data_IF_955841515326
#
_entry.id   IF_955841515326
#
_cell.length_a   1.000
_cell.length_b   1.000
_cell.length_c   1.000
_cell.angle_alpha   90.00
_cell.angle_beta   90.00
_cell.angle_gamma   90.00
#
_symmetry.space_group_name_H-M   'P 1'
#
loop_
_entity.id
_entity.type
_entity.pdbx_description
1 polymer ?
#
# COMPACT_ATOMS: atom_id res chain seq x y z
N UNK A 1 4.44 27.99 -2.76
CA UNK A 1 5.77 28.46 -3.04
C UNK A 1 6.39 28.00 -2.10
N UNK A 2 6.28 28.30 -0.40
CA UNK A 2 7.40 26.90 0.23
C UNK A 2 7.61 25.73 0.08
N UNK A 3 7.25 24.95 -0.40
CA UNK A 3 7.18 23.31 -0.86
C UNK A 3 8.52 23.29 -2.03
N UNK A 4 8.24 24.42 -3.13
CA UNK A 4 9.21 24.62 -4.01
C UNK A 4 10.61 25.14 -3.46
N UNK A 5 10.82 26.33 -2.40
CA UNK A 5 11.38 26.60 -2.16
C UNK A 5 12.36 25.49 -1.13
N UNK A 6 11.80 24.89 -0.04
CA UNK A 6 11.88 23.92 0.42
C UNK A 6 12.84 22.66 -0.54
N UNK A 7 12.40 22.22 -1.55
CA UNK A 7 12.56 21.27 -2.58
C UNK A 7 14.33 21.51 -3.05
N UNK A 8 14.07 23.10 -2.91
CA UNK A 8 15.49 23.72 -4.07
C UNK A 8 16.30 23.61 -3.43
N UNK A 9 16.52 23.86 -1.60
CA UNK A 9 16.91 23.59 -0.62
C UNK A 9 17.85 22.81 -0.59
N UNK A 10 16.98 21.38 -0.68
CA UNK A 10 17.69 20.07 -0.12
C UNK A 10 17.99 19.39 -1.39
N UNK A 11 17.83 19.88 -2.86
CA UNK A 11 18.70 19.44 -3.90
C UNK A 11 19.95 20.68 -3.99
N UNK A 12 20.37 21.20 -3.85
CA UNK A 12 21.21 22.41 -3.24
C UNK A 12 21.91 22.10 -2.51
N UNK A 13 21.81 21.23 -1.21
CA UNK A 13 22.53 20.36 -0.14
C UNK A 13 22.97 19.31 -0.75
N UNK A 14 22.11 18.38 -1.48
CA UNK A 14 22.43 17.48 -2.01
C UNK A 14 23.55 17.10 -2.87
N UNK A 15 23.40 18.37 -4.08
CA UNK A 15 24.20 18.56 -5.09
C UNK A 15 26.02 19.39 -4.48
N UNK A 16 25.70 19.70 -3.29
CA UNK A 16 26.89 20.15 -2.71
C UNK A 16 27.66 19.21 -1.80
N UNK A 17 27.07 17.37 -1.78
CA UNK A 17 27.26 16.71 -0.92
C UNK A 17 27.32 16.67 0.54
N UNK A 18 26.32 17.45 0.97
CA UNK A 18 25.58 17.19 2.21
C UNK A 18 24.87 16.26 2.41
N UNK A 19 24.77 15.67 4.15
CA UNK A 19 24.12 14.83 5.14
C UNK A 19 22.69 15.44 4.41
N UNK A 20 21.92 14.80 3.85
CA UNK A 20 20.01 14.81 3.75
C UNK A 20 19.66 14.43 4.83
N UNK A 21 19.02 15.11 5.77
CA UNK A 21 18.08 14.30 6.57
C UNK A 21 17.23 13.20 6.14
N UNK A 22 16.91 12.45 6.57
CA UNK A 22 15.46 10.61 6.28
C UNK A 22 14.70 11.87 5.69
N UNK A 23 13.99 12.76 6.60
CA UNK A 23 12.54 14.20 6.70
C UNK A 23 12.84 14.93 5.37
N UNK A 24 14.26 15.50 4.62
CA UNK A 24 14.18 15.85 3.64
C UNK A 24 14.31 15.20 2.48
N UNK A 25 15.00 13.65 2.73
CA UNK A 25 14.90 12.55 1.88
C UNK A 25 13.65 12.28 0.93
N UNK A 26 12.99 12.07 1.96
CA UNK A 26 11.22 11.70 2.01
C UNK A 26 11.04 13.06 1.49
N UNK A 27 10.66 14.23 1.77
CA UNK A 27 9.93 14.79 1.21
C UNK A 27 10.45 15.53 -0.58
N UNK A 28 11.83 15.51 -0.29
CA UNK A 28 12.24 15.81 -2.06
C UNK A 28 11.63 14.71 -2.91
N UNK A 29 11.80 13.23 -1.94
CA UNK A 29 10.96 11.70 -3.08
C UNK A 29 9.72 12.47 -3.47
N UNK A 30 8.94 12.88 -2.69
CA UNK A 30 7.50 12.96 -2.96
C UNK A 30 7.31 14.27 -3.88
N UNK A 31 8.28 15.28 -3.74
CA UNK A 31 7.66 16.11 -4.90
C UNK A 31 8.45 15.66 -6.07
N UNK A 32 9.46 15.08 -6.29
CA UNK A 32 9.96 14.41 -7.43
C UNK A 32 8.66 13.74 -7.86
N UNK A 33 8.05 12.91 -7.43
CA UNK A 33 7.25 11.59 -7.76
C UNK A 33 6.31 12.55 -8.21
N UNK A 34 5.29 13.53 -7.46
CA UNK A 34 4.40 14.91 -8.01
C UNK A 34 4.87 15.14 -9.31
N UNK A 35 6.06 15.51 -9.69
CA UNK A 35 6.53 16.17 -10.76
C UNK A 35 6.86 15.64 -12.03
N UNK A 36 6.91 14.44 -11.95
CA UNK A 36 6.97 12.97 -12.24
C UNK A 36 5.79 12.79 -12.78
N UNK A 37 4.61 12.65 -12.15
CA UNK A 37 3.62 12.58 -12.68
C UNK A 37 2.52 13.82 -13.20
N UNK A 38 2.63 15.25 -13.08
CA UNK A 38 2.54 15.98 -13.71
C UNK A 38 2.95 15.88 -15.28
N UNK A 39 4.32 15.54 -15.30
CA UNK A 39 4.65 15.56 -16.59
C UNK A 39 4.47 14.38 -17.42
N UNK A 40 4.14 12.76 -16.55
CA UNK A 40 3.18 12.12 -17.36
C UNK A 40 2.03 12.36 -18.02
N UNK A 41 1.20 13.23 -16.98
CA UNK A 41 0.22 13.82 -17.62
C UNK A 41 0.02 14.58 -18.68
N UNK A 42 0.62 15.64 -18.62
CA UNK A 42 1.21 16.44 -19.95
C UNK A 42 1.84 15.81 -20.68
N UNK A 43 2.63 14.79 -20.60
CA UNK A 43 2.86 13.91 -21.70
C UNK A 43 1.89 13.09 -22.49
N UNK A 44 0.79 12.73 -21.65
CA UNK A 44 -0.32 11.76 -21.80
C UNK A 44 -1.76 12.48 -22.30
N UNK A 45 -1.57 13.47 -22.57
CA UNK A 45 -2.83 15.01 -22.34
C UNK A 45 -3.43 14.46 -23.52
N UNK A 46 -3.08 14.06 -24.81
CA UNK A 46 -3.28 13.72 -26.27
C UNK A 46 -4.06 12.35 -26.42
N UNK A 47 -3.42 11.74 -25.57
CA UNK A 47 -4.02 10.28 -25.47
C UNK A 47 -5.32 10.32 -24.75
N UNK A 48 -5.39 10.83 -23.60
CA UNK A 48 -6.19 10.72 -22.45
C UNK A 48 -7.66 11.67 -23.24
N UNK A 49 -7.53 12.82 -23.87
CA UNK A 49 -8.16 13.49 -24.74
C UNK A 49 -9.07 12.62 -25.92
N UNK A 50 -7.50 11.59 -26.97
CA UNK A 50 -8.78 10.52 -27.56
C UNK A 50 -9.22 9.30 -27.10
N UNK A 51 -8.42 8.50 -25.91
CA UNK A 51 -9.22 7.38 -25.72
C UNK A 51 -9.58 7.85 -23.98
N UNK A 52 -10.82 8.37 -24.12
CA UNK A 52 -11.74 8.48 -22.82
C UNK A 52 -11.72 7.50 -22.36
N UNK A 53 -11.70 7.67 -21.10
CA UNK A 53 -12.14 5.97 -19.92
C UNK A 53 -13.46 5.54 -20.68
N UNK A 54 -13.37 4.01 -20.72
CA UNK A 54 -14.70 3.70 -20.69
C UNK A 54 -15.50 2.66 -19.80
N UNK A 55 -16.22 3.09 -19.51
CA UNK A 55 -17.28 2.09 -18.50
C UNK A 55 -16.94 0.57 -18.59
N UNK A 56 -16.46 0.06 -19.67
CA UNK A 56 -16.31 -1.17 -19.83
C UNK A 56 -15.46 -1.36 -20.90
N UNK A 57 -14.29 -2.49 -21.09
CA UNK A 57 -13.11 -3.12 -21.75
C UNK A 57 -14.27 -3.98 -22.48
N UNK A 58 -15.52 -4.32 -22.26
CA UNK A 58 -16.27 -5.84 -23.28
C UNK A 58 -15.46 -7.12 -22.02
N UNK A 59 -14.67 -7.26 -21.43
CA UNK A 59 -14.52 -8.42 -20.64
C UNK A 59 -15.33 -8.38 -19.19
N UNK A 60 -15.56 -9.62 -19.64
CA UNK A 60 -16.04 -10.48 -18.56
C UNK A 60 -15.86 -10.22 -16.97
N UNK A 61 -16.42 -9.34 -15.74
CA UNK A 61 -15.81 -8.95 -14.76
C UNK A 61 -15.47 -10.57 -13.93
N UNK A 62 -14.43 -10.99 -13.05
CA UNK A 62 -13.83 -11.93 -12.33
C UNK A 62 -14.76 -12.54 -11.57
N UNK A 63 -15.90 -11.80 -10.62
CA UNK A 63 -17.43 -11.95 -10.28
C UNK A 63 -18.11 -12.54 -10.52
N UNK A 64 -18.03 -12.25 -12.03
CA UNK A 64 -19.58 -12.62 -13.43
C UNK A 64 -19.19 -13.58 -13.91
N UNK A 65 -18.51 -13.98 -14.24
CA UNK A 65 -18.40 -15.12 -14.98
C UNK A 65 -18.90 -16.13 -14.69
N UNK A 66 -19.35 -16.37 -13.55
CA UNK A 66 -20.50 -17.43 -13.47
C UNK A 66 -19.62 -18.62 -13.68
N UNK A 67 -20.11 -19.69 -14.42
CA UNK A 67 -19.45 -20.72 -15.04
C UNK A 67 -18.42 -21.42 -16.11
N UNK A 68 -17.96 -19.59 -16.31
CA UNK A 68 -17.14 -20.03 -17.45
C UNK A 68 -16.11 -19.49 -17.05
N UNK A 69 -14.84 -20.55 -17.74
CA UNK A 69 -13.39 -20.84 -16.78
C UNK A 69 -12.40 -19.57 -17.85
N UNK A 70 -11.75 -18.99 -16.90
CA UNK A 70 -10.80 -18.03 -17.55
C UNK A 70 -9.56 -18.88 -17.54
N UNK A 71 -9.12 -19.17 -18.59
CA UNK A 71 -8.08 -19.87 -18.89
C UNK A 71 -7.85 -21.33 -18.38
N UNK A 72 -8.77 -21.73 -18.04
CA UNK A 72 -9.08 -22.84 -17.09
C UNK A 72 -9.21 -23.20 -15.38
N UNK A 73 -8.79 -21.26 -14.85
CA UNK A 73 -9.38 -21.59 -13.29
C UNK A 73 -10.59 -20.58 -13.57
N UNK A 74 -11.52 -20.85 -12.13
CA UNK A 74 -12.74 -20.47 -12.28
C UNK A 74 -12.89 -18.82 -11.96
N UNK A 75 -14.06 -19.09 -12.15
CA UNK A 75 -14.02 -16.75 -11.60
C UNK A 75 -14.28 -16.88 -9.93
N UNK A 76 -15.00 -15.32 -9.30
CA UNK A 76 -15.17 -15.70 -8.09
C UNK A 76 -13.75 -14.77 -7.25
N UNK A 77 -15.02 -14.30 -5.96
CA UNK A 77 -13.61 -13.42 -5.28
C UNK A 77 -13.04 -14.35 -4.32
N UNK A 78 -13.61 -15.66 -3.91
CA UNK A 78 -13.64 -16.16 -3.42
C UNK A 78 -13.19 -17.99 -3.71
N UNK A 79 -12.42 -18.94 -2.97
CA UNK A 79 -12.67 -20.64 -3.21
C UNK A 79 -13.96 -21.12 -3.77
N UNK A 80 -14.35 -22.02 -4.98
CA UNK A 80 -14.83 -22.62 -5.41
C UNK A 80 -15.79 -21.65 -6.27
N UNK A 81 -15.59 -20.25 -7.01
CA UNK A 81 -16.10 -19.45 -7.78
C UNK A 81 -17.42 -18.16 -6.95
N UNK A 82 -17.05 -18.20 -5.51
CA UNK A 82 -17.80 -17.53 -4.77
C UNK A 82 -17.40 -16.15 -4.81
N UNK A 83 -18.65 -15.12 -5.04
CA UNK A 83 -18.61 -13.45 -4.78
C UNK A 83 -18.38 -13.28 -3.13
N UNK A 84 -19.15 -14.17 -2.37
CA UNK A 84 -19.08 -13.89 -0.67
C UNK A 84 -18.15 -14.77 0.02
N UNK A 85 -17.87 -14.13 1.09
CA UNK A 85 -16.69 -14.77 1.90
C UNK A 85 -17.21 -15.95 2.63
N UNK A 86 -16.51 -17.30 2.54
CA UNK A 86 -16.89 -18.25 3.48
C UNK A 86 -17.04 -17.75 4.91
N UNK A 87 -18.04 -18.76 5.30
CA UNK A 87 -18.74 -18.23 6.52
C UNK A 87 -17.74 -18.04 7.90
N UNK A 88 -16.88 -19.17 7.52
CA UNK A 88 -15.74 -19.12 8.86
C UNK A 88 -14.85 -18.08 8.76
N UNK A 89 -14.68 -17.18 7.10
CA UNK A 89 -13.33 -16.19 6.85
C UNK A 89 -13.95 -14.86 7.46
N UNK A 90 -14.92 -14.65 7.21
CA UNK A 90 -16.10 -13.63 7.57
C UNK A 90 -16.25 -13.26 8.77
N UNK A 91 -16.40 -14.35 9.81
CA UNK A 91 -16.47 -14.47 10.94
C UNK A 91 -14.80 -13.88 11.79
N UNK A 92 -14.44 -14.82 11.11
CA UNK A 92 -13.00 -14.26 11.71
C UNK A 92 -12.44 -12.79 11.68
N UNK A 93 -12.56 -12.36 10.27
CA UNK A 93 -12.76 -10.94 9.74
C UNK A 93 -13.45 -10.16 11.04
N UNK A 94 -14.66 -10.58 10.91
CA UNK A 94 -14.97 -9.58 12.31
C UNK A 94 -15.06 -9.47 13.61
N UNK A 95 -14.31 -10.85 14.05
CA UNK A 95 -13.97 -10.74 15.37
C UNK A 95 -12.67 -10.17 15.20
N UNK A 96 -11.32 -10.11 14.65
CA UNK A 96 -10.18 -9.36 14.71
C UNK A 96 -10.66 -7.63 14.52
N UNK A 97 -11.82 -7.52 13.44
CA UNK A 97 -12.02 -5.77 13.52
C UNK A 97 -12.76 -5.64 14.85
N UNK A 98 -13.57 -5.91 15.64
CA UNK A 98 -13.84 -6.05 16.82
C UNK A 98 -13.03 -5.46 17.87
N UNK A 99 -11.79 -6.27 17.69
CA UNK A 99 -10.24 -6.01 18.65
C UNK A 99 -9.72 -4.79 18.57
N UNK A 100 -10.01 -3.75 17.37
CA UNK A 100 -9.24 -2.52 16.90
C UNK A 100 -9.68 -1.78 17.49
N UNK A 101 -8.46 -1.02 18.63
CA UNK A 101 -8.14 -0.12 19.87
C UNK A 101 -7.42 0.91 19.71
N UNK A 102 -7.22 1.47 20.48
CA UNK A 102 -6.17 2.45 20.81
C UNK A 102 -5.29 2.49 21.25
N UNK A 103 -4.10 1.53 21.21
CA UNK A 103 -2.94 0.82 21.61
C UNK A 103 -1.61 2.03 22.46
N UNK A 104 -1.21 1.81 22.96
CA UNK A 104 0.00 2.24 23.66
C UNK A 104 1.22 1.88 23.19
N UNK A 105 2.49 2.31 23.30
CA UNK A 105 3.50 1.60 22.55
C UNK A 105 3.65 0.61 22.88
N UNK A 106 3.49 -0.23 23.58
CA UNK A 106 3.78 -1.86 24.21
C UNK A 106 3.34 -2.51 23.44
N UNK A 107 2.13 -2.31 22.59
CA UNK A 107 0.91 -2.71 22.04
C UNK A 107 -0.55 -2.66 23.07
N UNK A 108 -0.72 -2.43 24.49
CA UNK A 108 -2.04 -2.80 25.15
C UNK A 108 -2.51 -1.51 24.94
N UNK A 109 -3.88 -2.38 25.43
CA UNK A 109 -4.89 -1.26 25.26
C UNK A 109 -5.14 0.02 26.03
N UNK A 110 -5.05 1.38 25.41
CA UNK A 110 -4.94 2.35 26.20
C UNK A 110 -5.66 3.51 25.39
N UNK A 111 -6.23 4.16 25.92
CA UNK A 111 -7.06 5.59 25.84
C UNK A 111 -6.36 6.84 25.71
N UNK A 112 -5.51 6.75 25.86
CA UNK A 112 -4.27 7.86 25.10
C UNK A 112 -3.59 7.20 23.66
N UNK A 113 -3.75 5.75 23.35
CA UNK A 113 -2.69 5.16 22.26
C UNK A 113 -3.39 5.78 21.15
N UNK A 114 -3.06 4.87 19.89
CA UNK A 114 -2.97 4.82 18.41
C UNK A 114 -3.94 3.84 18.19
N UNK A 115 -4.24 3.90 16.78
CA UNK A 115 -4.86 3.32 15.86
C UNK A 115 -3.89 2.93 14.83
N UNK A 116 -3.13 2.52 14.42
CA UNK A 116 -2.08 2.23 13.61
C UNK A 116 -2.40 1.58 12.24
N UNK A 117 -2.79 2.23 11.45
CA UNK A 117 -3.07 1.64 9.75
C UNK A 117 -1.52 1.83 8.99
N UNK A 118 -1.20 0.97 8.40
CA UNK A 118 0.02 0.60 7.67
C UNK A 118 -0.45 0.54 6.28
N UNK A 119 0.19 0.75 4.97
CA UNK A 119 0.32 0.35 3.84
C UNK A 119 1.47 -0.27 3.30
N UNK A 120 1.30 -1.67 2.77
CA UNK A 120 2.42 -2.18 2.67
C UNK A 120 2.17 -2.70 0.76
N UNK A 121 3.06 -1.62 0.49
CA UNK A 121 3.48 -2.08 -1.45
C UNK A 121 4.37 -1.27 -1.82
N UNK A 122 4.18 -1.68 -3.61
CA UNK A 122 5.50 -0.73 -4.27
C UNK A 122 4.43 0.43 -4.59
N UNK A 123 5.15 1.25 -5.46
CA UNK A 123 5.04 2.83 -6.12
C UNK A 123 3.72 2.73 -6.12
N UNK A 124 3.03 2.06 -6.92
CA UNK A 124 1.51 2.10 -6.96
C UNK A 124 0.64 2.52 -5.35
N UNK A 125 1.10 1.32 -4.78
CA UNK A 125 0.46 2.08 -3.60
C UNK A 125 0.58 3.15 -2.59
N UNK A 126 1.70 3.06 -2.70
CA UNK A 126 2.37 5.10 -2.55
C UNK A 126 1.44 6.05 -3.11
N UNK A 127 1.01 6.20 -4.13
CA UNK A 127 0.75 6.70 -4.42
C UNK A 127 -0.75 7.01 -4.37
N UNK A 128 -1.82 5.77 -3.90
CA UNK A 128 -2.85 5.85 -3.85
C UNK A 128 -3.05 5.93 -2.48
N UNK A 129 -1.86 5.39 -1.63
CA UNK A 129 -2.08 6.20 0.19
C UNK A 129 -1.57 7.59 0.44
N UNK A 130 -0.77 7.99 -0.30
CA UNK A 130 -1.03 9.60 -0.73
C UNK A 130 -2.07 10.24 -1.00
N UNK A 131 -2.77 9.45 -2.09
CA UNK A 131 -4.28 10.31 -2.53
C UNK A 131 -5.47 9.85 -1.37
N UNK A 132 -5.18 8.77 -0.23
CA UNK A 132 -6.13 8.61 0.72
C UNK A 132 -5.33 9.26 1.68
N UNK A 133 -4.46 9.97 2.48
CA UNK A 133 -4.19 10.25 3.60
C UNK A 133 -4.79 11.56 3.23
N UNK A 134 -4.41 12.52 1.95
CA UNK A 134 -5.73 13.84 1.81
C UNK A 134 -6.74 13.85 2.21
N UNK A 135 -7.14 12.79 1.37
CA UNK A 135 -8.85 12.74 2.05
C UNK A 135 -8.92 12.22 2.85
N UNK A 136 -8.24 11.46 3.76
CA UNK A 136 -8.39 10.86 5.46
C UNK A 136 -8.44 12.01 6.05
N UNK A 137 -7.49 12.94 5.80
CA UNK A 137 -7.11 14.59 6.53
C UNK A 137 -8.21 15.27 6.74
N UNK A 138 -8.98 15.42 5.53
CA UNK A 138 -9.74 16.36 5.10
C UNK A 138 -11.42 15.82 5.90
N UNK A 139 -11.11 14.25 6.05
CA UNK A 139 -12.37 13.62 6.51
C UNK A 139 -12.57 13.80 8.31
N UNK A 140 -13.48 14.57 8.58
CA UNK A 140 -13.80 14.95 10.25
C UNK A 140 -14.29 13.98 10.73
N UNK A 141 -15.07 12.98 10.39
CA UNK A 141 -15.90 11.67 10.84
C UNK A 141 -15.04 10.57 11.29
N UNK A 142 -13.42 10.75 10.51
CA UNK A 142 -12.69 9.32 11.66
C UNK A 142 -12.40 9.66 12.60
N UNK A 143 -12.12 8.59 13.40
CA UNK A 143 -11.37 8.54 15.25
C UNK A 143 -10.18 9.40 14.75
N UNK A 144 -10.33 10.14 16.01
CA UNK A 144 -9.18 11.02 16.22
C UNK A 144 -7.61 10.10 16.70
N UNK A 145 -7.97 9.24 16.71
CA UNK A 145 -6.59 8.04 17.40
C UNK A 145 -5.79 7.42 16.23
N UNK A 146 -6.79 7.15 15.30
CA UNK A 146 -5.82 6.93 14.03
C UNK A 146 -4.85 7.43 13.28
N UNK A 147 -4.09 6.72 13.09
CA UNK A 147 -2.70 7.01 12.50
C UNK A 147 -2.45 6.56 11.20
N UNK A 148 -2.28 6.93 10.17
CA UNK A 148 -2.33 6.36 8.74
C UNK A 148 -0.53 6.35 8.52
N UNK A 149 -0.34 5.48 7.81
CA UNK A 149 1.49 5.47 7.84
C UNK A 149 1.51 4.60 6.34
N UNK A 150 2.19 5.26 5.82
CA UNK A 150 2.74 4.46 4.27
C UNK A 150 4.34 4.28 4.10
N UNK A 151 3.85 2.84 4.31
CA UNK A 151 4.81 1.70 4.44
C UNK A 151 5.71 1.55 3.10
N UNK A 152 4.53 2.22 2.09
CA UNK A 152 4.89 1.60 0.51
C UNK A 152 5.96 2.41 -0.01
N UNK A 153 6.76 1.69 -0.95
CA UNK A 153 8.02 2.49 -0.84
C UNK A 153 8.52 1.64 -3.32
N UNK A 154 8.73 2.97 -3.78
CA UNK A 154 8.55 2.53 -5.26
C UNK A 154 9.39 1.22 -5.07
N UNK A 155 9.56 0.98 -6.56
CA UNK A 155 10.33 -0.43 -7.04
C UNK A 155 9.97 -1.70 -5.58
N UNK A 156 9.59 -1.72 -4.58
CA UNK A 156 9.24 -2.36 -3.72
C UNK A 156 8.07 -3.58 -4.17
N UNK A 157 8.69 -4.38 -5.17
CA UNK A 157 7.23 -5.45 -5.60
C UNK A 157 7.28 -6.88 -4.75
N UNK A 158 6.43 -7.56 -5.03
CA UNK A 158 5.97 -8.20 -3.97
C UNK A 158 7.27 -9.53 -3.33
N UNK A 159 8.09 -9.90 -4.92
CA UNK A 159 9.40 -10.87 -4.29
C UNK A 159 10.07 -10.10 -3.55
N UNK A 160 10.34 -8.52 -3.26
CA UNK A 160 10.85 -7.78 -2.13
C UNK A 160 10.40 -8.02 -0.72
N UNK A 161 9.11 -7.88 -0.85
CA UNK A 161 8.33 -7.77 0.53
C UNK A 161 8.16 -8.74 0.75
N UNK A 162 8.28 -10.12 0.24
CA UNK A 162 8.35 -11.90 0.81
C UNK A 162 9.61 -11.89 1.31
N UNK A 163 10.68 -11.42 0.90
CA UNK A 163 12.07 -11.55 2.02
C UNK A 163 12.03 -10.57 3.28
N UNK A 164 12.09 -11.29 4.46
CA UNK A 164 11.83 -10.67 5.23
C UNK A 164 13.12 -9.58 5.98
N UNK A 165 14.43 -9.81 5.26
CA UNK A 165 15.38 -9.42 4.87
C UNK A 165 15.77 -8.32 4.48
N UNK A 166 14.69 -8.26 3.65
CA UNK A 166 14.90 -6.64 2.85
C UNK A 166 14.61 -5.78 3.56
N UNK A 167 15.61 -4.36 2.86
CA UNK A 167 15.73 -3.49 3.36
C UNK A 167 14.26 -2.15 3.82
N UNK A 168 13.81 -3.14 2.56
CA UNK A 168 12.22 -2.51 2.92
C UNK A 168 11.70 -2.49 4.46
N UNK A 169 11.81 -3.50 4.79
CA UNK A 169 10.95 -3.56 6.01
C UNK A 169 11.58 -2.73 7.28
N UNK A 170 12.98 -2.00 7.25
CA UNK A 170 13.75 -1.23 7.49
C UNK A 170 13.60 0.79 7.65
N UNK A 171 13.11 0.30 6.28
CA UNK A 171 12.37 1.44 6.06
C UNK A 171 11.18 1.58 6.25
N UNK A 172 10.09 0.69 6.41
CA UNK A 172 8.56 0.79 7.06
C UNK A 172 9.02 0.75 8.50
N UNK A 173 9.76 0.11 9.59
CA UNK A 173 10.49 0.77 10.49
C UNK A 173 10.00 2.33 11.21
N UNK A 174 11.26 3.02 9.88
CA UNK A 174 11.49 4.18 10.35
C UNK A 174 10.58 5.17 9.89
N UNK A 175 9.55 4.70 9.05
CA UNK A 175 8.18 5.42 9.15
C UNK A 175 7.41 5.18 9.81
N UNK A 176 7.04 4.20 10.64
CA UNK A 176 6.37 3.50 11.55
C UNK A 176 6.91 4.86 12.63
N UNK A 177 8.18 4.84 12.97
CA UNK A 177 9.30 5.64 13.79
C UNK A 177 8.25 7.50 13.64
N UNK A 178 8.63 7.76 12.49
CA UNK A 178 9.13 9.00 12.20
C UNK A 178 7.29 9.79 12.68
N UNK A 179 6.57 8.83 12.49
CA UNK A 179 5.14 8.89 13.09
C UNK A 179 4.59 8.94 14.48
N UNK A 180 5.80 8.60 15.06
CA UNK A 180 5.76 7.75 16.53
C UNK A 180 4.79 6.91 16.96
N UNK A 181 4.77 5.95 15.90
CA UNK A 181 4.29 4.79 15.77
C UNK A 181 5.34 3.46 16.47
N UNK A 182 4.40 2.36 16.78
CA UNK A 182 5.52 1.28 16.95
C UNK A 182 5.05 -0.11 16.21
N UNK A 183 5.55 -1.01 15.79
CA UNK A 183 5.22 -1.97 15.29
C UNK A 183 3.73 -2.34 16.21
N UNK A 184 4.20 -2.57 17.57
CA UNK A 184 3.11 -3.10 18.56
C UNK A 184 1.95 -2.00 18.32
N UNK A 185 1.58 -1.47 17.63
CA UNK A 185 1.30 -0.54 17.60
C UNK A 185 -0.26 -0.75 16.17
N UNK A 186 0.75 -1.12 15.31
CA UNK A 186 -0.11 -1.69 13.94
C UNK A 186 -1.12 -2.57 14.40
N UNK A 187 -2.48 -2.02 13.90
CA UNK A 187 -3.71 -3.46 13.73
C UNK A 187 -4.06 -3.56 12.63
N UNK A 188 -4.36 -2.35 11.89
CA UNK A 188 -4.62 -2.74 10.16
C UNK A 188 -3.42 -2.63 9.44
N UNK A 189 -3.65 -2.99 8.10
CA UNK A 189 -2.59 -3.62 7.11
C UNK A 189 -3.10 -3.60 5.49
N UNK A 190 -2.87 -2.82 4.54
CA UNK A 190 -3.40 -2.49 3.10
C UNK A 190 -2.18 -2.85 2.29
N UNK A 191 -2.57 -4.57 2.24
CA UNK A 191 -1.69 -4.74 1.05
C UNK A 191 -1.84 -4.70 -0.26
N UNK A 192 -1.18 -4.13 -1.26
CA UNK A 192 -1.21 -4.12 -2.27
C UNK A 192 0.34 -4.05 -3.63
N UNK A 193 0.15 -5.09 -4.37
CA UNK A 193 1.40 -5.73 -4.72
C UNK A 193 1.42 -6.01 -5.81
N UNK A 194 2.31 -5.86 -7.02
CA UNK A 194 2.50 -7.00 -8.37
C UNK A 194 4.09 -7.09 -8.05
N UNK A 195 4.49 -8.21 -8.84
CA UNK A 195 6.02 -8.51 -9.70
C UNK A 195 5.68 -7.86 -10.78
N UNK A 196 6.95 -7.22 -11.25
CA UNK A 196 7.28 -6.31 -12.63
C UNK A 196 7.87 -7.67 -13.36
N UNK A 197 7.51 -7.46 -14.49
CA UNK A 197 7.67 -8.16 -15.80
C UNK A 197 7.44 -9.75 -16.01
N UNK A 198 6.07 -9.88 -15.71
CA UNK A 198 5.64 -11.37 -16.17
C UNK A 198 6.34 -11.96 -17.60
N UNK A 199 6.63 -13.45 -17.42
CA UNK A 199 7.10 -13.90 -18.40
C UNK A 199 6.20 -15.14 -18.97
N UNK A 200 5.85 -15.83 -18.12
CA UNK A 200 5.47 -17.09 -18.13
C UNK A 200 3.86 -16.88 -18.39
N UNK A 201 3.40 -18.16 -18.88
CA UNK A 201 1.60 -17.92 -18.77
C UNK A 201 1.14 -18.19 -17.29
N UNK A 202 -0.17 -17.15 -17.45
CA UNK A 202 -0.88 -17.76 -16.64
C UNK A 202 -1.47 -19.43 -16.38
N UNK A 203 -1.87 -20.07 -15.22
CA UNK A 203 -1.41 -19.32 -13.92
C UNK A 203 -0.05 -19.19 -13.34
N UNK A 204 1.22 -19.21 -14.17
CA UNK A 204 1.87 -19.44 -13.80
C UNK A 204 2.49 -18.29 -12.44
N UNK A 205 2.37 -17.36 -13.49
CA UNK A 205 3.12 -16.09 -12.20
C UNK A 205 1.89 -15.48 -11.72
N UNK A 206 0.29 -15.56 -11.77
CA UNK A 206 -0.32 -15.30 -10.80
C UNK A 206 -0.01 -16.39 -9.83
N UNK A 207 0.26 -17.57 -9.52
CA UNK A 207 0.75 -18.51 -8.21
C UNK A 207 2.24 -17.77 -7.54
N UNK A 208 2.92 -17.42 -8.44
CA UNK A 208 3.87 -17.13 -7.71
C UNK A 208 3.52 -15.51 -7.44
N UNK A 209 2.87 -14.80 -7.50
CA UNK A 209 2.50 -13.30 -7.22
C UNK A 209 1.82 -14.21 -6.05
N UNK A 210 0.94 -15.28 -5.78
CA UNK A 210 0.09 -15.48 -4.80
C UNK A 210 0.89 -16.06 -3.37
N UNK A 211 2.31 -16.40 -3.58
CA UNK A 211 3.13 -17.15 -3.17
C UNK A 211 3.66 -16.08 -2.20
N UNK A 212 4.27 -15.52 -3.28
CA UNK A 212 5.30 -13.52 -2.65
C UNK A 212 4.00 -13.01 -1.62
N UNK A 213 2.69 -12.95 -2.06
CA UNK A 213 1.57 -12.10 -1.32
C UNK A 213 1.65 -12.93 0.68
N UNK A 214 1.41 -14.27 0.43
CA UNK A 214 1.37 -14.90 1.72
C UNK A 214 2.48 -15.37 2.19
N UNK A 215 4.21 -14.98 1.75
CA UNK A 215 5.13 -14.64 2.37
C UNK A 215 5.10 -13.40 3.02
N UNK A 216 4.57 -12.64 2.61
CA UNK A 216 5.02 -11.58 2.94
C UNK A 216 3.60 -10.63 4.15
N UNK A 217 2.32 -11.54 4.01
CA UNK A 217 1.81 -12.18 4.51
C UNK A 217 2.00 -12.71 6.21
N UNK A 218 2.42 -13.56 6.21
CA UNK A 218 3.41 -14.06 7.33
C UNK A 218 4.36 -13.16 7.91
N UNK A 219 5.22 -12.63 7.10
CA UNK A 219 6.28 -11.27 7.57
C UNK A 219 5.34 -10.17 8.35
N UNK A 220 4.18 -9.63 7.84
CA UNK A 220 3.67 -9.21 8.65
C UNK A 220 2.78 -9.36 9.74
N UNK A 221 2.50 -10.76 9.96
CA UNK A 221 2.04 -11.73 10.89
C UNK A 221 3.14 -11.52 12.18
N UNK A 222 4.18 -11.96 11.67
CA UNK A 222 5.42 -12.06 12.55
C UNK A 222 5.71 -10.57 13.25
N UNK A 223 5.83 -9.37 12.70
CA UNK A 223 6.34 -8.34 13.00
C UNK A 223 5.02 -7.44 13.88
N UNK A 224 3.82 -7.79 13.41
CA UNK A 224 2.76 -7.19 13.97
C UNK A 224 1.59 -8.04 14.25
N UNK A 225 1.48 -8.40 15.76
CA UNK A 225 0.95 -8.64 16.58
C UNK A 225 -0.99 -8.89 16.60
N UNK A 226 -1.14 -7.87 16.72
CA UNK A 226 -2.27 -6.91 16.42
C UNK A 226 -3.25 -6.78 15.76
#
# INVERSE_FOLDING_TARGET
MADRQRFEQIKARHDRGEAISPEDQRFAQDIMARMRQADAAAQNSEYARTHPPRESTGLIPLPDLATVLYQGEPGGLYPEGRNTPPPAHLAAGLALAKGIVPLDQAGNPAAGGRIVFLTIGMSNTTQETQAFLKLAAADRSLNPKLTLVDGAQGSQIARITANPAANFWQVVEQRLAAEHATPAQVQVVWVKQANAGPTAPFPVEARRLQADLVATLRNLHDRYRN
#
